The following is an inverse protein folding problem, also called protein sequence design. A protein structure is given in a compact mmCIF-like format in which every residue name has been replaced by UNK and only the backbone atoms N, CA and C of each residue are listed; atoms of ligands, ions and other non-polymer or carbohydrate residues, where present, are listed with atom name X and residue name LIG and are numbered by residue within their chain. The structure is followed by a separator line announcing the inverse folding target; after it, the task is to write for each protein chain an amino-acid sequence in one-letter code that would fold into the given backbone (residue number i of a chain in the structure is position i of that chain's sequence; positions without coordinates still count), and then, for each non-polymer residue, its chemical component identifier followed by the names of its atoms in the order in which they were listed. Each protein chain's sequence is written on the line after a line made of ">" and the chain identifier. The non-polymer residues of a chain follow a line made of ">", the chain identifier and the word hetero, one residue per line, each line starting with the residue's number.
data_IF_874019527491
#
_entry.id   IF_874019527491
#
_cell.length_a   1.000
_cell.length_b   1.000
_cell.length_c   1.000
_cell.angle_alpha   90.00
_cell.angle_beta   90.00
_cell.angle_gamma   90.00
#
_symmetry.space_group_name_H-M   'P 1'
#
loop_
_entity.id
_entity.type
_entity.pdbx_description
1 polymer ?
#
# COMPACT_ATOMS: atom_id res chain seq x y z
N UNK A 1 45.09 20.90 42.03
CA UNK A 1 44.94 22.42 42.57
C UNK A 1 44.47 22.99 41.38
N UNK A 2 43.15 23.63 41.55
CA UNK A 2 42.61 24.56 40.45
C UNK A 2 42.29 24.56 38.90
N UNK A 3 41.25 25.07 38.64
CA UNK A 3 40.09 25.64 38.96
C UNK A 3 38.64 25.19 37.79
N UNK A 4 37.63 25.14 38.96
CA UNK A 4 36.54 24.93 38.13
C UNK A 4 35.92 25.53 37.47
N UNK A 5 35.83 25.66 36.28
CA UNK A 5 35.02 26.64 35.13
C UNK A 5 33.39 25.99 35.29
N UNK A 6 32.90 27.66 35.56
CA UNK A 6 31.69 27.41 35.53
C UNK A 6 30.54 27.36 34.45
N UNK A 7 29.38 26.77 34.17
CA UNK A 7 28.97 26.45 33.15
C UNK A 7 27.68 27.54 33.48
N UNK A 8 26.98 28.48 32.58
CA UNK A 8 25.98 29.49 32.85
C UNK A 8 24.89 28.65 33.05
N UNK A 9 24.04 29.46 33.71
CA UNK A 9 22.72 29.03 34.15
C UNK A 9 21.80 29.17 32.57
N UNK A 10 21.44 28.49 31.75
CA UNK A 10 20.58 28.50 31.32
C UNK A 10 20.31 26.97 30.20
N UNK A 11 20.65 25.74 30.73
CA UNK A 11 20.47 24.60 30.21
C UNK A 11 20.05 23.90 31.22
N UNK A 12 19.04 24.37 32.14
CA UNK A 12 17.99 23.14 33.35
C UNK A 12 16.80 24.23 32.49
N UNK A 13 15.61 22.97 31.55
CA UNK A 13 14.40 22.86 31.35
C UNK A 13 14.63 23.35 29.83
N UNK A 14 14.39 22.80 28.60
CA UNK A 14 13.07 22.12 28.24
C UNK A 14 13.00 20.48 28.04
N UNK A 15 12.97 19.84 28.27
CA UNK A 15 12.61 18.29 28.31
C UNK A 15 11.08 17.88 28.66
N UNK A 16 10.47 18.59 28.06
CA UNK A 16 9.06 18.71 27.78
C UNK A 16 8.18 19.03 26.43
N UNK A 17 9.30 18.67 25.45
CA UNK A 17 8.50 18.57 24.03
C UNK A 17 7.93 16.83 23.48
N UNK A 18 6.95 16.57 23.46
CA UNK A 18 6.83 15.29 22.92
C UNK A 18 7.24 15.31 21.69
N UNK A 19 8.13 14.43 21.25
CA UNK A 19 8.57 13.73 20.01
C UNK A 19 7.28 13.95 19.12
N UNK A 20 7.19 14.53 18.25
CA UNK A 20 5.76 14.48 17.65
C UNK A 20 6.22 12.62 17.05
N UNK A 21 5.09 11.88 16.92
CA UNK A 21 5.30 10.94 16.81
C UNK A 21 4.86 10.80 15.07
N UNK A 22 6.25 10.93 13.87
CA UNK A 22 6.35 10.93 12.82
C UNK A 22 5.28 9.33 12.87
N UNK A 23 4.20 9.39 12.57
CA UNK A 23 3.27 8.36 11.94
C UNK A 23 4.11 8.24 10.53
N UNK A 24 4.48 7.15 10.42
CA UNK A 24 5.49 6.62 9.47
C UNK A 24 4.81 6.28 8.22
N UNK A 25 3.37 6.62 8.07
CA UNK A 25 2.57 6.68 6.86
C UNK A 25 2.94 6.95 5.55
N UNK A 26 3.82 6.78 4.98
CA UNK A 26 4.62 7.25 3.87
C UNK A 26 3.31 6.96 2.62
N UNK A 27 2.48 8.06 2.03
CA UNK A 27 1.88 8.02 1.24
C UNK A 27 2.54 6.87 0.46
N UNK A 28 1.18 6.26 -0.23
CA UNK A 28 1.72 4.85 -1.43
C UNK A 28 1.35 5.99 -2.87
N UNK A 29 2.35 5.63 -3.43
CA UNK A 29 2.34 6.48 -4.72
C UNK A 29 1.35 5.43 -5.95
N UNK A 30 0.43 6.11 -6.22
CA UNK A 30 -0.18 5.69 -7.49
C UNK A 30 0.32 5.06 -8.24
N UNK A 31 1.53 4.97 -9.03
CA UNK A 31 2.01 4.45 -10.29
C UNK A 31 2.95 3.15 -9.52
N UNK A 32 3.34 3.20 -8.04
CA UNK A 32 3.82 1.70 -7.32
C UNK A 32 2.40 0.48 -7.24
N UNK A 33 1.33 1.57 -7.06
CA UNK A 33 -0.15 0.80 -6.45
C UNK A 33 -0.41 0.34 -8.00
N UNK A 34 -0.29 0.93 -9.06
CA UNK A 34 -0.73 0.59 -10.78
C UNK A 34 -0.17 -0.64 -11.00
N UNK A 35 1.53 -0.49 -10.94
CA UNK A 35 2.85 -1.33 -11.18
C UNK A 35 2.28 -2.86 -10.57
N UNK A 36 1.73 -2.96 -9.00
CA UNK A 36 1.01 -4.13 -8.57
C UNK A 36 -0.20 -4.47 -9.14
N UNK A 37 -1.05 -4.02 -9.78
CA UNK A 37 -2.14 -3.80 -9.96
C UNK A 37 -2.05 -4.48 -11.64
N UNK A 38 -1.27 -3.67 -12.72
CA UNK A 38 -1.09 -4.23 -13.54
C UNK A 38 -0.09 -5.63 -13.79
N UNK A 39 0.76 -5.63 -12.68
CA UNK A 39 1.53 -7.24 -12.91
C UNK A 39 1.05 -8.14 -12.45
N UNK A 40 -0.04 -8.49 -11.49
CA UNK A 40 -0.37 -9.27 -10.42
C UNK A 40 -1.75 -10.08 -10.94
N UNK A 41 -2.82 -8.23 -10.90
CA UNK A 41 -4.38 -8.31 -10.75
C UNK A 41 -5.10 -8.89 -12.27
N UNK A 42 -4.31 -8.20 -13.14
CA UNK A 42 -5.17 -7.84 -14.43
C UNK A 42 -5.96 -8.86 -15.11
N UNK A 43 -6.98 -8.71 -14.46
CA UNK A 43 -7.90 -10.42 -14.32
C UNK A 43 -9.12 -10.42 -16.06
N UNK A 44 -8.65 -9.44 -16.96
CA UNK A 44 -9.28 -8.98 -17.75
C UNK A 44 -8.58 -9.27 -19.03
N UNK A 45 -7.12 -9.00 -18.52
CA UNK A 45 -5.89 -9.12 -19.35
C UNK A 45 -5.85 -8.10 -20.88
N UNK A 46 -6.03 -6.63 -20.12
CA UNK A 46 -5.95 -5.38 -21.32
C UNK A 46 -4.29 -5.39 -21.28
N UNK A 47 -3.40 -5.62 -20.38
CA UNK A 47 -1.94 -5.25 -20.95
C UNK A 47 -1.06 -6.42 -21.25
N UNK A 48 -0.76 -6.56 -22.36
CA UNK A 48 -0.34 -7.85 -23.20
C UNK A 48 1.40 -7.84 -22.15
N UNK A 49 1.51 -8.91 -22.13
CA UNK A 49 3.39 -9.42 -22.17
C UNK A 49 4.33 -8.63 -22.00
N UNK A 50 4.74 -7.98 -21.63
CA UNK A 50 5.87 -7.00 -22.00
C UNK A 50 5.06 -5.18 -22.14
N UNK A 51 4.24 -4.83 -22.16
CA UNK A 51 3.73 -3.86 -22.60
C UNK A 51 3.78 -3.23 -21.08
N UNK A 52 3.71 -1.59 -21.04
CA UNK A 52 3.39 -0.57 -20.08
C UNK A 52 2.23 -0.10 -20.17
N UNK A 53 1.42 -0.21 -18.36
CA UNK A 53 0.33 0.40 -18.63
C UNK A 53 0.20 1.92 -18.97
N UNK A 54 1.41 2.76 -18.64
CA UNK A 54 1.72 4.51 -19.03
C UNK A 54 1.49 4.82 -19.95
N UNK A 55 0.86 5.64 -20.05
CA UNK A 55 0.14 6.47 -21.48
C UNK A 55 -0.84 5.42 -21.99
N UNK A 56 -1.46 4.30 -21.48
CA UNK A 56 -2.71 3.68 -22.17
C UNK A 56 -4.14 4.22 -21.38
N UNK A 57 -5.27 4.64 -22.40
CA UNK A 57 -6.05 5.33 -21.67
C UNK A 57 -7.20 4.24 -20.79
N UNK A 58 -6.57 3.16 -20.76
CA UNK A 58 -7.47 2.06 -19.30
C UNK A 58 -6.14 2.40 -18.07
N UNK A 59 -4.95 2.88 -18.06
CA UNK A 59 -4.24 3.02 -17.09
C UNK A 59 -4.73 3.07 -15.53
N UNK A 60 -5.61 3.33 -15.67
CA UNK A 60 -6.61 3.75 -14.06
C UNK A 60 -7.53 2.46 -13.52
N UNK A 61 -8.12 2.03 -14.59
CA UNK A 61 -8.91 0.64 -14.68
C UNK A 61 -9.07 0.07 -13.11
N UNK A 62 -7.83 0.05 -12.73
CA UNK A 62 -7.85 -0.71 -11.33
C UNK A 62 -7.72 0.04 -10.00
N UNK A 63 -7.80 1.43 -10.23
CA UNK A 63 -6.75 2.32 -9.05
C UNK A 63 -8.20 2.37 -7.77
N UNK A 64 -9.55 2.57 -8.35
CA UNK A 64 -10.31 2.16 -7.43
C UNK A 64 -10.88 1.15 -6.20
N UNK A 65 -10.06 -0.03 -6.62
CA UNK A 65 -10.80 -1.60 -6.11
C UNK A 65 -8.77 -1.62 -5.47
N UNK A 66 -7.70 -1.46 -5.81
CA UNK A 66 -6.48 -1.21 -5.19
C UNK A 66 -6.82 -0.08 -3.94
N UNK A 67 -7.19 0.98 -4.15
CA UNK A 67 -7.13 2.41 -3.45
C UNK A 67 -7.79 1.19 -2.03
N UNK A 68 -8.71 0.92 -2.31
CA UNK A 68 -10.28 0.08 -1.27
C UNK A 68 -9.15 -1.34 -0.06
N UNK A 69 -8.48 -1.54 -0.93
CA UNK A 69 -7.20 -2.74 -0.61
C UNK A 69 -6.11 -1.91 0.81
N UNK A 70 -5.54 -0.88 0.10
CA UNK A 70 -4.76 -0.26 0.92
C UNK A 70 -5.48 0.62 2.03
N UNK A 71 -6.64 1.19 1.95
CA UNK A 71 -7.62 1.44 3.02
C UNK A 71 -7.84 0.36 3.91
N UNK A 72 -8.36 -0.98 2.98
CA UNK A 72 -8.64 -2.11 4.18
C UNK A 72 -7.52 -2.51 5.30
N UNK A 73 -5.66 -1.95 4.52
CA UNK A 73 -4.51 -2.68 5.28
C UNK A 73 -4.54 -1.29 6.48
N UNK A 74 -4.75 -0.15 5.92
CA UNK A 74 -4.77 0.88 7.10
C UNK A 74 -5.70 0.61 8.28
N UNK A 75 -6.35 0.08 7.91
CA UNK A 75 -7.80 -0.12 9.35
C UNK A 75 -7.59 -1.28 9.89
N UNK A 76 -6.38 -2.30 9.32
CA UNK A 76 -6.37 -3.32 9.97
C UNK A 76 -6.93 -4.52 9.96
N UNK A 77 -7.64 -4.51 8.47
CA UNK A 77 -8.11 -5.78 7.77
C UNK A 77 -7.47 -7.02 7.56
N UNK A 78 -7.85 -7.94 7.85
CA UNK A 78 -6.66 -9.56 7.16
C UNK A 78 -6.18 -9.17 5.91
N UNK A 79 -5.40 -10.26 5.65
CA UNK A 79 -5.00 -10.24 4.59
C UNK A 79 -6.39 -11.29 3.64
N UNK A 80 -7.33 -12.21 4.26
CA UNK A 80 -8.32 -12.92 3.91
C UNK A 80 -9.46 -12.24 3.32
N UNK A 81 -9.74 -10.86 3.92
CA UNK A 81 -10.52 -10.10 3.37
C UNK A 81 -10.14 -9.12 2.02
N UNK A 82 -8.94 -8.85 2.14
CA UNK A 82 -8.86 -8.33 0.77
C UNK A 82 -8.83 -9.13 -0.21
N UNK A 83 -8.48 -10.45 -0.07
CA UNK A 83 -8.18 -11.88 -1.00
C UNK A 83 -9.64 -11.59 -1.76
N UNK A 84 -10.86 -12.05 -0.26
CA UNK A 84 -12.03 -12.01 -0.42
C UNK A 84 -12.65 -11.05 -1.65
N UNK A 85 -12.40 -9.41 -1.36
CA UNK A 85 -12.54 -8.52 -2.41
C UNK A 85 -12.34 -8.63 -3.62
N UNK A 86 -10.36 -8.86 -3.91
CA UNK A 86 -10.25 -8.98 -4.95
C UNK A 86 -10.91 -10.07 -5.66
N UNK A 87 -11.16 -11.25 -5.32
CA UNK A 87 -12.31 -12.04 -6.04
C UNK A 87 -13.82 -11.81 -6.20
N UNK A 88 -14.44 -11.41 -5.16
CA UNK A 88 -16.10 -10.69 -5.39
C UNK A 88 -15.63 -9.56 -6.77
N UNK A 89 -14.64 -8.95 -6.83
CA UNK A 89 -14.72 -7.59 -7.84
C UNK A 89 -14.60 -8.65 -8.82
N UNK A 90 -13.52 -9.70 -9.41
CA UNK A 90 -13.30 -9.94 -10.15
C UNK A 90 -14.73 -11.31 -11.16
N UNK A 91 -15.09 -11.73 -10.00
CA UNK A 91 -16.10 -12.69 -10.43
C UNK A 91 -17.40 -11.95 -10.83
N UNK A 92 -17.61 -11.33 -10.24
CA UNK A 92 -19.33 -10.52 -9.21
C UNK A 92 -19.58 -9.11 -10.24
N UNK A 93 -18.43 -8.49 -10.24
CA UNK A 93 -18.27 -7.06 -10.44
C UNK A 93 -17.78 -7.07 -12.02
N UNK A 94 -16.50 -7.40 -12.65
CA UNK A 94 -16.04 -7.64 -13.73
C UNK A 94 -17.03 -8.82 -14.67
N UNK A 95 -18.02 -9.68 -13.99
CA UNK A 95 -18.68 -10.28 -14.68
C UNK A 95 -17.95 -11.80 -15.47
N UNK A 96 -16.50 -12.01 -14.76
CA UNK A 96 -16.31 -13.23 -15.62
C UNK A 96 -16.13 -14.60 -15.05
N UNK A 97 -17.14 -14.93 -14.17
CA UNK A 97 -17.28 -16.12 -13.34
C UNK A 97 -16.51 -16.70 -12.33
N UNK A 98 -16.53 -18.17 -12.36
CA UNK A 98 -15.38 -18.47 -11.87
C UNK A 98 -14.24 -19.20 -12.58
N UNK A 99 -12.65 -18.74 -12.54
CA UNK A 99 -11.99 -19.19 -13.40
C UNK A 99 -10.09 -19.86 -12.66
N UNK A 100 -10.30 -21.01 -13.21
CA UNK A 100 -8.52 -20.90 -12.82
C UNK A 100 -7.75 -19.70 -12.63
N UNK A 101 -6.69 -20.07 -11.43
CA UNK A 101 -5.68 -18.64 -11.28
C UNK A 101 -6.03 -17.88 -10.45
N UNK A 102 -7.36 -17.39 -10.22
CA UNK A 102 -8.27 -16.07 -9.75
C UNK A 102 -7.64 -15.82 -7.92
N UNK A 103 -8.08 -17.38 -7.56
CA UNK A 103 -7.70 -16.64 -5.96
C UNK A 103 -6.17 -16.62 -6.13
N UNK A 104 -5.12 -17.57 -6.91
CA UNK A 104 -3.84 -17.09 -6.64
C UNK A 104 -3.19 -15.49 -7.34
N UNK A 105 -4.08 -15.45 -7.97
CA UNK A 105 -3.94 -13.67 -8.62
C UNK A 105 -4.02 -12.54 -7.38
N UNK A 106 -5.25 -12.94 -6.86
CA UNK A 106 -5.76 -12.05 -5.86
C UNK A 106 -5.09 -11.99 -4.72
N UNK A 107 -4.75 -13.52 -4.27
CA UNK A 107 -3.86 -13.40 -3.04
C UNK A 107 -2.24 -12.87 -3.42
N UNK A 108 -1.80 -12.93 -5.00
CA UNK A 108 -0.41 -12.05 -4.87
C UNK A 108 -0.53 -10.90 -5.18
N UNK A 109 -1.51 -9.85 -5.18
CA UNK A 109 -2.07 -8.70 -5.37
C UNK A 109 -1.93 -8.45 -3.98
N UNK A 110 -2.71 -8.96 -3.16
CA UNK A 110 -3.12 -8.64 -1.65
C UNK A 110 -2.04 -8.87 -0.79
N UNK A 111 -0.69 -9.78 -0.73
CA UNK A 111 0.43 -9.72 -0.48
C UNK A 111 1.32 -8.66 -0.62
N UNK A 112 1.61 -8.08 -2.36
CA UNK A 112 2.34 -7.04 -2.78
C UNK A 112 1.76 -5.63 -2.21
N UNK A 113 0.62 -5.58 -1.62
CA UNK A 113 0.00 -4.25 -1.49
C UNK A 113 0.39 -4.04 0.10
N UNK A 114 -0.02 -5.53 0.84
CA UNK A 114 0.11 -5.72 2.09
C UNK A 114 1.71 -5.06 2.90
N UNK A 115 2.60 -5.93 2.37
CA UNK A 115 4.08 -5.86 1.96
C UNK A 115 4.21 -4.53 2.12
N UNK A 116 3.56 -3.64 1.28
CA UNK A 116 3.99 -2.31 0.44
C UNK A 116 3.27 -1.03 1.56
N UNK A 117 2.01 -1.47 2.37
CA UNK A 117 1.48 -0.86 3.52
C UNK A 117 2.37 -0.75 4.73
N UNK A 118 3.02 -2.36 5.09
CA UNK A 118 3.65 -2.44 6.16
C UNK A 118 5.05 -2.12 6.13
N UNK A 119 5.36 -1.86 4.79
CA UNK A 119 6.71 -0.95 4.71
C UNK A 119 6.75 0.38 4.87
N UNK A 120 5.61 0.89 4.80
CA UNK A 120 5.41 2.16 4.54
C UNK A 120 4.57 3.03 5.96
N UNK A 121 4.61 2.33 6.78
CA UNK A 121 4.11 2.76 8.34
C UNK A 121 4.89 2.39 9.59
#
# INVERSE_FOLDING_TARGET
>A
MEPALSVPDGWKNDIHGSIPSMSTDLPITLSRLRDIGWKEWDPVGLLTEGESWDQKPFADEYDDYLHKVVADFRSGRPLAEAVKYLLCIEREHMALGTRLGQKARAEATARSIQRFVVSSA
#
